data_IF_143087117712
#
_entry.id   IF_143087117712
#
_cell.length_a   1.000
_cell.length_b   1.000
_cell.length_c   1.000
_cell.angle_alpha   90.00
_cell.angle_beta   90.00
_cell.angle_gamma   90.00
#
_symmetry.space_group_name_H-M   'P 1'
#
loop_
_entity.id
_entity.type
_entity.pdbx_description
1 polymer ?
#
# COMPACT_ATOMS: atom_id res chain seq x y z
N UNK A 1 -2.33 23.32 7.61
CA UNK A 1 -2.54 21.89 6.75
C UNK A 1 -3.48 21.15 7.56
N UNK A 2 -4.49 20.80 7.68
CA UNK A 2 -5.04 20.38 8.55
C UNK A 2 -5.32 18.93 8.13
N UNK A 3 -4.59 17.94 8.22
CA UNK A 3 -4.56 16.90 7.82
C UNK A 3 -5.83 16.19 9.42
N UNK A 4 -7.08 15.33 8.81
CA UNK A 4 -7.79 15.21 9.88
C UNK A 4 -7.41 13.21 9.45
N UNK A 5 -6.63 12.62 10.83
CA UNK A 5 -6.95 11.15 11.09
C UNK A 5 -7.78 10.87 11.44
N UNK A 6 -8.98 10.12 11.10
CA UNK A 6 -10.14 9.55 11.54
C UNK A 6 -9.71 7.79 11.54
N UNK A 7 -9.79 7.65 12.63
CA UNK A 7 -9.53 6.21 13.14
C UNK A 7 -8.37 5.45 13.13
N UNK A 8 -7.84 5.70 14.66
CA UNK A 8 -6.85 4.36 15.17
C UNK A 8 -7.98 3.12 15.59
N UNK A 9 -8.14 2.04 15.01
CA UNK A 9 -8.65 0.86 15.63
C UNK A 9 -7.74 0.26 15.58
N UNK A 10 -7.38 0.02 17.18
CA UNK A 10 -6.46 -1.48 17.79
C UNK A 10 -7.27 -2.32 17.75
N UNK A 11 -6.27 -3.83 17.48
CA UNK A 11 -7.01 -4.98 17.52
C UNK A 11 -6.25 -5.55 18.37
N UNK A 12 -7.56 -5.62 19.61
CA UNK A 12 -7.12 -6.43 20.89
C UNK A 12 -7.37 -7.52 20.91
N UNK A 13 -5.88 -8.45 20.28
CA UNK A 13 -5.63 -9.45 20.20
C UNK A 13 -4.39 -10.02 21.59
N UNK A 14 -4.73 -9.96 22.64
CA UNK A 14 -4.31 -10.85 24.21
C UNK A 14 -2.45 -11.13 23.76
N UNK A 15 -1.53 -10.17 24.49
CA UNK A 15 -0.35 -10.28 24.67
C UNK A 15 -0.60 -11.32 25.71
N UNK A 16 -0.17 -12.66 25.51
CA UNK A 16 0.17 -13.62 26.44
C UNK A 16 1.14 -14.54 26.02
N UNK A 17 2.38 -14.61 26.16
CA UNK A 17 3.82 -15.20 26.74
C UNK A 17 4.69 -15.01 25.55
N UNK A 18 5.87 -15.29 25.95
CA UNK A 18 7.03 -14.99 25.45
C UNK A 18 6.99 -15.34 23.86
N UNK A 19 6.26 -14.50 22.85
CA UNK A 19 6.73 -15.17 21.96
C UNK A 19 7.66 -13.61 20.68
N UNK A 20 8.65 -14.88 20.17
CA UNK A 20 9.16 -14.26 19.14
C UNK A 20 8.34 -12.45 18.60
N UNK A 21 9.38 -11.35 18.43
CA UNK A 21 8.74 -10.46 18.88
C UNK A 21 7.92 -10.20 17.04
N UNK A 22 6.53 -10.35 16.91
CA UNK A 22 5.79 -10.22 15.25
C UNK A 22 5.82 -8.71 15.49
N UNK A 23 6.31 -8.76 13.87
CA UNK A 23 5.87 -7.64 13.12
C UNK A 23 4.73 -6.87 13.18
N UNK A 24 4.59 -5.86 13.74
CA UNK A 24 3.31 -4.99 13.52
C UNK A 24 2.99 -4.42 12.23
N UNK A 25 1.63 -4.60 11.64
CA UNK A 25 1.32 -4.15 10.54
C UNK A 25 0.59 -3.13 10.88
N UNK A 26 1.45 -1.76 10.11
CA UNK A 26 0.09 -0.62 10.18
C UNK A 26 -0.41 -0.56 8.29
N UNK A 27 -2.02 -0.15 8.19
CA UNK A 27 -2.24 0.05 7.05
C UNK A 27 -2.73 1.37 7.05
N UNK A 28 -1.64 2.33 6.08
CA UNK A 28 -2.40 3.47 6.10
C UNK A 28 -3.27 3.68 4.12
N UNK A 29 -4.33 3.89 4.63
CA UNK A 29 -5.49 3.97 4.03
C UNK A 29 -6.21 5.42 3.35
N UNK A 30 -6.17 5.74 2.21
CA UNK A 30 -7.04 6.89 1.96
C UNK A 30 -7.23 7.14 0.76
N UNK A 31 -8.15 8.03 -0.31
CA UNK A 31 -7.89 8.43 -1.46
C UNK A 31 -6.20 8.84 -1.60
N UNK A 32 -6.57 8.75 -3.34
CA UNK A 32 -5.46 9.22 -4.46
C UNK A 32 -5.85 10.99 -3.86
N UNK A 33 -3.64 11.47 -3.54
CA UNK A 33 -3.72 12.85 -3.47
C UNK A 33 -3.91 13.02 -2.14
N UNK A 34 -4.65 12.42 -1.03
CA UNK A 34 -4.68 12.24 0.41
C UNK A 34 -3.71 12.70 1.28
N UNK A 35 -2.19 12.47 0.45
CA UNK A 35 -0.78 12.29 1.54
C UNK A 35 -0.60 11.58 2.21
N UNK A 36 -0.91 10.21 2.08
CA UNK A 36 -0.47 9.19 2.66
C UNK A 36 0.66 8.60 2.41
N UNK A 37 1.58 8.66 1.52
CA UNK A 37 2.93 8.46 0.99
C UNK A 37 3.40 9.78 1.81
N UNK A 38 3.15 11.28 1.70
CA UNK A 38 3.65 12.02 3.20
C UNK A 38 4.04 11.75 4.38
N UNK A 39 3.05 10.67 4.72
CA UNK A 39 2.91 10.23 6.27
C UNK A 39 3.73 9.39 6.42
N UNK A 40 3.42 8.21 5.10
CA UNK A 40 4.65 7.15 5.37
C UNK A 40 5.81 7.56 5.47
N UNK A 41 6.25 8.49 4.65
CA UNK A 41 8.27 8.71 4.35
C UNK A 41 8.74 9.03 5.67
N UNK A 42 7.65 10.25 6.28
CA UNK A 42 7.70 11.14 7.87
C UNK A 42 7.98 9.75 8.74
N UNK A 43 7.19 9.04 8.41
CA UNK A 43 7.63 7.99 10.15
C UNK A 43 8.83 7.17 9.12
N UNK A 44 9.19 6.04 7.91
CA UNK A 44 10.13 6.09 7.49
C UNK A 44 11.40 6.97 7.96
N UNK A 45 11.80 8.44 7.51
CA UNK A 45 12.88 8.88 7.64
C UNK A 45 13.00 9.22 9.13
N UNK A 46 11.67 9.11 10.17
CA UNK A 46 12.39 9.01 11.83
C UNK A 46 12.43 7.59 12.41
N UNK A 47 12.02 6.69 11.48
CA UNK A 47 12.53 5.16 12.31
C UNK A 47 12.94 4.48 11.14
N UNK A 48 14.57 4.99 9.99
CA UNK A 48 14.68 4.28 8.95
C UNK A 48 15.09 2.68 9.04
N UNK A 49 15.46 1.96 10.15
CA UNK A 49 16.06 0.46 10.06
C UNK A 49 14.78 0.01 11.18
N UNK A 50 13.93 0.48 11.10
CA UNK A 50 12.29 -0.19 11.92
C UNK A 50 11.60 -0.41 11.27
N UNK A 51 11.22 0.35 9.98
CA UNK A 51 10.00 0.32 9.34
C UNK A 51 10.36 -0.53 7.63
N UNK A 52 9.25 -1.15 7.09
CA UNK A 52 9.21 -1.70 6.12
C UNK A 52 8.35 -1.63 5.48
N UNK A 53 8.09 -1.19 4.47
CA UNK A 53 6.91 -0.34 3.52
C UNK A 53 6.96 -1.07 2.33
N UNK A 54 5.19 -1.43 2.55
CA UNK A 54 4.90 -2.14 1.07
C UNK A 54 3.96 -1.29 0.25
N UNK A 55 3.67 -1.20 -1.11
CA UNK A 55 3.26 -0.02 -1.93
C UNK A 55 1.46 -1.09 -2.32
N UNK A 56 0.37 -0.94 -2.13
CA UNK A 56 -0.57 -1.64 -2.84
C UNK A 56 -0.20 -1.31 -3.84
N UNK A 57 -0.10 -0.09 -4.59
CA UNK A 57 0.26 0.09 -5.61
C UNK A 57 0.85 -0.82 -6.84
N UNK A 58 1.83 -1.29 -5.90
CA UNK A 58 2.86 -2.34 -6.56
C UNK A 58 2.29 -4.08 -6.73
N UNK A 59 1.06 -4.14 -6.46
CA UNK A 59 0.21 -5.25 -6.45
C UNK A 59 -0.80 -5.44 -7.38
N UNK A 60 -1.09 -4.22 -8.28
CA UNK A 60 -1.81 -4.08 -9.47
C UNK A 60 -1.70 -5.25 -10.48
N UNK A 61 -2.60 -5.64 -10.99
CA UNK A 61 -3.05 -7.24 -11.70
C UNK A 61 -1.77 -6.88 -13.16
N UNK A 62 -1.23 -7.88 -13.70
CA UNK A 62 -0.38 -7.73 -14.68
C UNK A 62 -1.84 -7.98 -16.05
N UNK A 63 -1.74 -7.41 -16.76
CA UNK A 63 -2.24 -7.34 -18.19
C UNK A 63 -1.68 -7.88 -19.45
N UNK A 64 -1.19 -8.80 -19.54
CA UNK A 64 -0.17 -8.84 -20.75
C UNK A 64 -0.74 -9.44 -21.89
N UNK A 65 -2.11 -10.15 -21.68
CA UNK A 65 -2.38 -10.26 -22.77
C UNK A 65 -3.45 -8.85 -23.60
N UNK A 66 -3.25 -8.10 -22.80
CA UNK A 66 -3.61 -6.87 -23.43
C UNK A 66 -3.45 -5.84 -24.08
N UNK A 67 -3.33 -5.19 -25.30
CA UNK A 67 -2.54 -4.02 -25.59
C UNK A 67 -2.71 -2.51 -25.16
N UNK A 68 -1.33 -2.41 -24.92
CA UNK A 68 -1.15 -1.16 -23.75
C UNK A 68 -2.62 0.30 -24.27
N UNK A 69 -3.12 0.19 -25.39
CA UNK A 69 -4.28 0.91 -25.48
C UNK A 69 -4.98 0.76 -24.74
N UNK A 70 -5.47 -0.28 -24.88
CA UNK A 70 -6.56 -1.26 -23.54
C UNK A 70 -6.48 -0.80 -21.97
N UNK A 71 -5.46 -1.20 -21.81
CA UNK A 71 -4.90 -1.10 -20.10
C UNK A 71 -5.09 0.27 -19.78
N UNK A 72 -4.64 1.35 -20.95
CA UNK A 72 -4.99 2.82 -20.37
C UNK A 72 -6.40 3.30 -19.97
N UNK A 73 -7.70 2.43 -20.02
CA UNK A 73 -8.81 2.58 -20.01
C UNK A 73 -8.98 1.83 -19.17
N UNK A 74 -8.74 0.58 -18.39
CA UNK A 74 -9.36 0.11 -17.25
C UNK A 74 -9.06 1.23 -15.87
N UNK A 75 -10.18 0.62 -15.20
CA UNK A 75 -10.47 1.49 -13.90
C UNK A 75 -9.29 0.89 -12.38
N UNK A 76 -8.19 1.79 -12.91
CA UNK A 76 -7.47 1.80 -11.66
C UNK A 76 -7.61 1.22 -10.16
N UNK A 77 -8.84 2.44 -9.95
CA UNK A 77 -9.39 2.84 -8.62
C UNK A 77 -10.38 1.84 -8.30
N UNK A 78 -10.19 0.42 -8.70
CA UNK A 78 -11.41 -0.16 -8.93
C UNK A 78 -10.54 -1.86 -7.91
N UNK A 79 -11.19 -2.34 -6.79
CA UNK A 79 -10.21 -3.43 -6.35
C UNK A 79 -10.23 -4.59 -6.64
N UNK A 80 -10.68 -4.77 -7.98
CA UNK A 80 -10.41 -6.09 -8.72
C UNK A 80 -9.17 -5.56 -9.90
N UNK A 81 -8.44 -4.78 -10.17
CA UNK A 81 -7.39 -4.29 -10.34
C UNK A 81 -6.55 -4.84 -9.73
N UNK A 82 -7.01 -4.90 -8.73
CA UNK A 82 -5.36 -5.46 -7.20
C UNK A 82 -5.16 -6.65 -7.28
N UNK A 83 -4.16 -7.23 -7.45
CA UNK A 83 -3.85 -8.88 -6.59
C UNK A 83 -4.09 -8.67 -4.95
N UNK A 84 -4.54 -8.45 -4.34
CA UNK A 84 -4.86 -8.63 -2.88
C UNK A 84 -4.96 -9.79 -2.20
N UNK A 85 -4.72 -11.20 -3.01
CA UNK A 85 -4.48 -11.87 -2.46
C UNK A 85 -3.38 -11.99 -1.92
N UNK A 86 -2.22 -12.33 -3.25
CA UNK A 86 -0.84 -11.88 -3.31
C UNK A 86 -0.28 -10.66 -2.02
N UNK A 87 -0.82 -9.78 -1.69
CA UNK A 87 -0.85 -8.79 -0.73
C UNK A 87 -0.51 -9.61 0.55
N UNK A 88 -1.72 -10.36 0.96
CA UNK A 88 -2.40 -10.99 2.05
C UNK A 88 -1.48 -11.99 2.27
N UNK A 89 -0.95 -12.81 1.28
CA UNK A 89 0.02 -13.84 1.42
C UNK A 89 1.47 -13.32 1.99
N UNK A 90 1.93 -12.49 1.11
CA UNK A 90 2.80 -11.77 1.40
C UNK A 90 3.09 -10.81 2.94
N UNK A 91 1.84 -10.58 3.20
CA UNK A 91 1.88 -10.21 5.03
C UNK A 91 1.78 -10.82 5.80
N UNK A 92 1.58 -12.40 5.40
CA UNK A 92 1.37 -13.64 6.44
C UNK A 92 2.84 -13.77 6.26
N UNK A 93 3.16 -14.09 5.65
CA UNK A 93 5.22 -14.16 5.28
C UNK A 93 5.90 -13.43 6.07
N UNK A 94 5.73 -12.61 5.81
CA UNK A 94 6.42 -11.13 6.36
C UNK A 94 6.27 -11.29 8.41
N UNK A 95 4.96 -11.36 9.13
CA UNK A 95 4.54 -11.49 9.57
C UNK A 95 5.17 -12.41 10.74
N UNK A 96 5.20 -14.02 9.66
CA UNK A 96 5.94 -15.13 10.52
C UNK A 96 7.72 -14.55 10.00
N UNK A 97 8.26 -13.81 9.81
CA UNK A 97 9.28 -13.21 9.91
C UNK A 97 10.35 -13.90 8.67
N UNK A 98 9.49 -14.54 7.66
CA UNK A 98 10.52 -14.61 6.39
C UNK A 98 10.02 -13.12 5.38
N UNK A 99 11.15 -13.24 4.68
CA UNK A 99 11.37 -12.25 3.62
C UNK A 99 10.47 -12.56 2.35
N UNK A 100 10.05 -11.15 1.30
CA UNK A 100 9.06 -11.59 0.45
C UNK A 100 10.01 -11.06 -1.08
N UNK A 101 9.36 -12.02 -2.00
CA UNK A 101 9.74 -10.63 -3.49
C UNK A 101 8.73 -10.09 -4.18
N UNK A 102 8.26 -8.66 -3.75
CA UNK A 102 7.63 -7.54 -3.74
C UNK A 102 7.47 -7.60 -5.19
N UNK A 103 6.62 -7.64 -5.83
CA UNK A 103 6.25 -7.09 -7.46
C UNK A 103 6.52 -5.39 -7.65
N UNK A 104 7.16 -5.15 -9.03
CA UNK A 104 7.26 -3.69 -9.00
C UNK A 104 6.47 -3.47 -10.67
N UNK A 105 5.70 -2.16 -10.30
CA UNK A 105 4.55 -2.19 -11.09
C UNK A 105 5.02 -0.80 -11.95
N UNK A 106 5.10 -0.87 -13.58
CA UNK A 106 5.26 0.41 -14.23
C UNK A 106 4.27 1.07 -14.54
N UNK A 107 4.18 2.36 -14.03
CA UNK A 107 2.93 2.90 -14.54
C UNK A 107 2.72 3.63 -15.41
N UNK A 108 4.21 3.39 -16.34
CA UNK A 108 4.21 4.04 -17.90
C UNK A 108 3.39 3.17 -18.97
N UNK A 109 3.70 2.21 -18.11
CA UNK A 109 3.21 1.06 -19.42
C UNK A 109 2.06 0.25 -18.94
N UNK A 110 1.38 0.78 -17.69
CA UNK A 110 -0.11 -0.31 -16.98
C UNK A 110 0.17 -1.10 -17.06
N UNK A 111 1.39 -1.61 -16.81
CA UNK A 111 1.77 -2.91 -16.04
C UNK A 111 2.05 -3.01 -15.26
N UNK A 112 2.34 -4.54 -14.27
CA UNK A 112 3.27 -5.16 -13.97
C UNK A 112 4.75 -5.53 -14.91
N UNK A 113 5.84 -5.37 -13.92
CA UNK A 113 7.01 -5.51 -14.56
C UNK A 113 7.13 -7.07 -14.45
N UNK A 114 7.54 -7.44 -15.63
CA UNK A 114 8.40 -9.30 -15.73
C UNK A 114 9.79 -9.50 -14.96
N UNK A 115 9.36 -10.18 -14.24
CA UNK A 115 10.70 -10.88 -13.61
C UNK A 115 11.00 -9.87 -12.53
N UNK A 116 11.13 -8.78 -12.72
CA UNK A 116 11.38 -7.32 -11.75
C UNK A 116 10.70 -7.21 -10.30
N UNK A 117 11.36 -7.76 -9.19
CA UNK A 117 10.96 -7.97 -8.21
C UNK A 117 12.08 -6.93 -7.07
N UNK A 118 11.20 -6.58 -6.10
CA UNK A 118 12.24 -5.98 -4.91
C UNK A 118 12.24 -6.87 -3.39
N UNK A 119 13.23 -7.57 -3.14
CA UNK A 119 12.83 -8.25 -1.46
C UNK A 119 13.12 -7.03 -0.40
N UNK A 120 11.61 -7.72 0.48
CA UNK A 120 11.44 -6.99 1.66
C UNK A 120 11.25 -8.02 2.65
N UNK A 121 12.43 -7.26 3.92
CA UNK A 121 12.68 -8.53 4.89
C UNK A 121 11.77 -7.56 5.84
N UNK A 122 11.14 -8.42 7.13
CA UNK A 122 10.39 -8.11 8.16
C UNK A 122 11.03 -7.19 8.55
N UNK A 123 10.56 -6.06 9.30
CA UNK A 123 10.89 -5.18 10.51
C UNK A 123 9.99 -5.35 11.46
N UNK A 124 10.46 -4.16 12.51
CA UNK A 124 9.33 -3.99 14.01
C UNK A 124 8.36 -3.84 13.35
N UNK A 125 7.89 -2.58 12.49
CA UNK A 125 6.84 -2.22 11.74
C UNK A 125 6.91 -2.44 10.20
N UNK A 126 5.72 -3.10 9.60
CA UNK A 126 5.40 -3.06 8.46
C UNK A 126 4.23 -2.23 7.95
N UNK A 127 4.55 -1.19 6.89
CA UNK A 127 3.56 -0.15 6.97
C UNK A 127 3.03 -0.70 5.68
N UNK A 128 1.78 -0.76 5.47
CA UNK A 128 1.09 -1.12 4.20
C UNK A 128 0.39 0.24 3.46
N UNK A 129 0.53 0.81 2.77
CA UNK A 129 -0.06 1.70 1.60
C UNK A 129 -0.72 1.83 1.07
N UNK A 130 -1.96 2.46 0.26
CA UNK A 130 -2.93 1.80 -0.34
C UNK A 130 -4.21 2.52 -0.75
N UNK A 131 -5.06 2.59 -1.80
CA UNK A 131 -6.31 3.37 -1.61
C UNK A 131 -7.68 2.66 -1.53
N UNK A 132 -7.41 1.10 -1.40
CA UNK A 132 -8.44 -0.20 -1.37
C UNK A 132 -7.99 -0.75 -0.02
N UNK A 133 -6.51 -0.68 0.79
CA UNK A 133 -6.16 -1.66 1.26
C UNK A 133 -7.45 -2.04 2.28
N UNK A 134 -8.28 -1.71 2.73
CA UNK A 134 -9.49 -1.45 3.78
C UNK A 134 -10.52 -2.50 3.02
N UNK A 135 -10.61 -2.27 1.86
CA UNK A 135 -11.67 -3.08 1.75
C UNK A 135 -12.30 -4.11 1.18
N UNK A 136 -10.88 -5.20 1.47
CA UNK A 136 -10.76 -6.61 1.69
C UNK A 136 -11.08 -6.96 3.04
N UNK A 137 -11.91 -8.04 3.82
CA UNK A 137 -11.69 -8.54 5.15
C UNK A 137 -10.79 -8.98 5.31
N UNK A 138 -10.12 -10.08 4.86
CA UNK A 138 -9.07 -10.93 5.30
C UNK A 138 -7.67 -9.77 5.03
N UNK A 139 -7.63 -9.49 4.01
CA UNK A 139 -6.44 -7.91 4.36
C UNK A 139 -6.32 -7.14 5.18
N UNK A 140 -7.74 -6.53 5.83
CA UNK A 140 -8.08 -5.62 6.80
C UNK A 140 -7.98 -6.34 8.30
N UNK A 141 -8.12 -7.86 8.25
CA UNK A 141 -8.22 -8.35 9.46
C UNK A 141 -6.11 -8.53 9.82
N UNK A 142 -5.13 -8.41 9.11
CA UNK A 142 -4.13 -8.15 9.33
C UNK A 142 -3.37 -7.10 9.61
N UNK A 143 -4.15 -6.57 9.62
CA UNK A 143 -3.32 -4.63 10.19
C UNK A 143 -3.93 -4.81 11.53
N UNK A 144 -2.83 -4.35 12.15
CA UNK A 144 -2.79 -4.59 13.81
C UNK A 144 -3.37 -3.06 14.24
N UNK A 145 -2.81 -1.68 13.34
CA UNK A 145 -3.16 -0.47 13.23
C UNK A 145 -3.72 -0.54 12.03
N UNK A 146 -4.73 0.38 12.44
CA UNK A 146 -5.25 1.42 10.26
C UNK A 146 -5.47 2.45 10.98
N UNK A 147 -4.72 3.45 9.88
CA UNK A 147 -5.32 4.67 9.92
C UNK A 147 -5.69 5.72 8.49
N UNK A 148 -6.52 5.98 8.42
CA UNK A 148 -7.41 6.25 7.42
C UNK A 148 -6.80 7.91 6.81
N UNK A 149 -6.58 8.20 6.00
CA UNK A 149 -6.07 9.69 5.60
C UNK A 149 -7.33 10.12 4.83
N UNK A 150 -7.82 11.07 5.34
CA UNK A 150 -9.14 12.07 5.09
C UNK A 150 -8.59 13.42 4.53
N UNK A 151 -8.59 13.43 3.28
CA UNK A 151 -8.66 15.05 2.66
C UNK A 151 -9.58 15.34 2.14
N UNK A 152 -10.25 16.84 1.38
CA UNK A 152 -11.14 17.54 0.82
C UNK A 152 -10.97 16.93 -0.67
N UNK A 153 -12.23 16.54 -1.29
CA UNK A 153 -12.16 15.92 -2.88
C UNK A 153 -11.53 16.96 -3.85
N UNK A 154 -11.94 18.19 -3.56
CA UNK A 154 -10.84 19.17 -4.35
C UNK A 154 -9.06 19.46 -4.51
N UNK A 155 -8.77 19.27 -2.67
CA UNK A 155 -7.51 19.36 -2.51
C UNK A 155 -6.58 17.76 -3.22
N UNK A 156 -7.58 16.77 -2.98
CA UNK A 156 -7.21 15.55 -3.91
C UNK A 156 -6.79 15.40 -4.85
N UNK A 157 -8.08 16.37 -6.04
CA UNK A 157 -8.19 16.14 -7.42
C UNK A 157 -7.29 16.92 -8.25
N UNK A 158 -6.78 18.04 -7.26
CA UNK A 158 -5.84 19.32 -7.44
C UNK A 158 -4.37 18.38 -7.24
N UNK A 159 -3.88 17.91 -6.37
CA UNK A 159 -2.65 17.23 -6.06
C UNK A 159 -2.42 16.08 -6.74
N UNK A 160 -3.11 15.37 -7.33
CA UNK A 160 -3.65 14.20 -8.19
C UNK A 160 -3.59 14.19 -9.80
N UNK A 161 -4.05 15.64 -10.06
CA UNK A 161 -3.48 16.19 -11.68
C UNK A 161 -1.62 16.65 -11.61
N UNK A 162 -1.25 16.92 -10.80
CA UNK A 162 -0.18 17.95 -10.36
C UNK A 162 0.48 16.63 -10.24
N UNK A 163 0.61 15.29 -10.07
CA UNK A 163 1.32 14.80 -9.49
C UNK A 163 1.31 13.72 -10.62
N UNK A 164 0.02 13.29 -11.48
CA UNK A 164 0.00 12.42 -12.57
C UNK A 164 1.03 12.87 -13.72
N UNK A 165 0.88 14.60 -13.72
CA UNK A 165 1.36 15.39 -15.04
C UNK A 165 3.07 15.43 -15.03
N UNK A 166 3.64 15.55 -13.86
CA UNK A 166 4.80 16.03 -13.35
C UNK A 166 5.64 14.27 -13.19
N UNK A 167 4.91 13.16 -12.65
CA UNK A 167 5.60 12.25 -12.16
C UNK A 167 5.46 10.78 -12.86
N UNK A 168 4.02 10.48 -13.60
CA UNK A 168 2.99 9.56 -14.30
C UNK A 168 3.39 9.92 -15.92
N UNK A 169 4.11 11.12 -15.97
CA UNK A 169 3.86 11.66 -18.09
C UNK A 169 2.31 11.36 -18.34
N UNK A 170 0.72 11.33 -17.44
CA UNK A 170 -0.33 11.59 -17.86
C UNK A 170 -0.44 13.06 -18.59
N UNK A 171 -1.21 12.98 -19.84
CA UNK A 171 -1.87 14.07 -20.23
C UNK A 171 -3.06 14.47 -19.95
#
# INVERSE_FOLDING_TARGET
KKFIIIAILYSNKGYGGRQKENSVILGIAGGSGSGKTTITKRITERFPNEVSVIYHDDYYKAHDDMPFEQRKLLNYDHPESFETSLLTEHLRILKNGGEIDCPTYDYSQHNRMHGVTHRIKPNKVIIVEGILILNEEELRDLFDIKIFVDTDADVRILRRLRRDVKERGRS
#
